data_IF_159005188354
#
_entry.id   IF_159005188354
#
_cell.length_a   1.000
_cell.length_b   1.000
_cell.length_c   1.000
_cell.angle_alpha   90.00
_cell.angle_beta   90.00
_cell.angle_gamma   90.00
#
_symmetry.space_group_name_H-M   'P 1'
#
loop_
_entity.id
_entity.type
_entity.pdbx_description
1 polymer ?
#
# COMPACT_ATOMS: atom_id res chain seq x y z
N UNK A 1 -1.40 -14.67 13.46
CA UNK A 1 -1.58 -13.08 12.61
C UNK A 1 -0.86 -12.75 12.30
N UNK A 2 -1.18 -12.14 11.08
CA UNK A 2 0.29 -11.24 10.03
C UNK A 2 -0.12 -10.58 10.93
N UNK A 3 0.99 -9.46 10.71
CA UNK A 3 1.75 -8.40 11.55
C UNK A 3 2.74 -8.13 10.88
N UNK A 4 3.63 -8.42 10.02
CA UNK A 4 4.30 -8.25 8.93
C UNK A 4 3.78 -7.75 7.91
N UNK A 5 4.16 -6.79 6.55
CA UNK A 5 4.18 -6.69 5.70
C UNK A 5 5.20 -5.95 4.49
N UNK A 6 5.02 -6.29 3.69
CA UNK A 6 6.10 -6.48 2.58
C UNK A 6 4.91 -5.32 1.48
N UNK A 7 5.64 -4.39 1.24
CA UNK A 7 5.34 -2.98 0.10
C UNK A 7 5.96 -3.25 -0.92
N UNK A 8 5.27 -3.27 -2.02
CA UNK A 8 6.54 -3.93 -3.45
C UNK A 8 6.18 -2.08 -3.85
N UNK A 9 7.35 -1.16 -3.96
CA UNK A 9 7.26 -0.34 -4.79
C UNK A 9 7.21 -0.29 -6.46
N UNK A 10 6.86 1.10 -6.55
CA UNK A 10 6.36 1.21 -8.08
C UNK A 10 6.87 2.42 -8.45
N UNK A 11 7.02 2.84 -9.61
CA UNK A 11 6.81 4.06 -10.48
C UNK A 11 5.46 5.25 -10.05
N UNK A 12 4.17 4.40 -9.44
CA UNK A 12 3.07 5.35 -8.95
C UNK A 12 3.43 5.43 -7.07
N UNK A 13 4.64 4.51 -5.98
CA UNK A 13 4.59 4.61 -4.91
C UNK A 13 4.69 6.17 -3.95
N UNK A 14 5.59 6.78 -5.04
CA UNK A 14 6.23 8.21 -4.64
C UNK A 14 4.88 9.59 -4.91
N UNK A 15 3.92 8.79 -5.79
CA UNK A 15 2.49 9.88 -6.18
C UNK A 15 2.10 10.70 -4.65
N UNK A 16 1.86 11.72 -5.14
CA UNK A 16 1.18 12.51 -4.05
C UNK A 16 -0.41 12.35 -4.43
N UNK A 17 -1.46 12.00 -3.79
CA UNK A 17 -2.44 12.43 -3.86
C UNK A 17 -2.98 13.07 -2.15
N UNK A 18 -3.59 14.12 -2.50
CA UNK A 18 -3.76 14.98 -1.45
C UNK A 18 -2.69 15.44 -0.43
N UNK A 19 -1.70 15.68 -0.96
CA UNK A 19 -0.78 16.38 -0.12
C UNK A 19 0.22 15.22 0.59
N UNK A 20 0.23 13.69 0.33
CA UNK A 20 0.33 12.56 1.08
C UNK A 20 1.07 11.76 -0.18
N UNK A 21 2.24 11.02 -0.04
CA UNK A 21 2.88 10.16 -1.48
C UNK A 21 2.07 8.67 -0.39
N UNK A 22 1.70 7.84 -1.77
CA UNK A 22 1.06 7.25 -1.62
C UNK A 22 1.71 5.69 -0.60
N UNK A 23 2.84 5.63 -0.76
CA UNK A 23 3.53 4.74 -0.16
C UNK A 23 3.70 4.77 1.22
N UNK A 24 3.65 6.42 1.78
CA UNK A 24 3.43 6.98 3.06
C UNK A 24 2.04 6.29 3.58
N UNK A 25 1.20 6.72 2.61
CA UNK A 25 -0.50 6.25 3.01
C UNK A 25 -0.25 4.82 3.18
N UNK A 26 0.26 4.08 2.54
CA UNK A 26 0.00 2.64 3.46
C UNK A 26 1.10 2.31 4.05
N UNK A 27 1.78 2.86 4.37
CA UNK A 27 2.42 2.31 5.87
C UNK A 27 1.35 2.83 7.01
N UNK A 28 1.16 4.00 6.93
CA UNK A 28 0.27 4.47 7.93
C UNK A 28 -1.13 3.80 8.06
N UNK A 29 -1.59 3.17 6.94
CA UNK A 29 -3.00 2.37 7.03
C UNK A 29 -2.44 1.55 7.67
N UNK A 30 -1.54 0.58 7.38
CA UNK A 30 -1.33 -0.88 7.72
C UNK A 30 -0.83 -0.59 9.18
N UNK A 31 0.06 0.73 9.92
CA UNK A 31 0.16 0.64 11.18
C UNK A 31 -0.87 0.55 12.00
N UNK A 32 -1.91 1.64 11.41
CA UNK A 32 -3.31 1.97 12.12
C UNK A 32 -3.96 0.06 12.37
N UNK A 33 -3.68 -0.26 11.33
CA UNK A 33 -4.17 -2.01 11.27
C UNK A 33 -3.28 -2.64 12.41
N UNK A 34 -2.62 -1.87 13.04
CA UNK A 34 -1.25 -2.86 13.98
C UNK A 34 -0.22 -3.31 13.52
N UNK A 35 0.23 -3.49 11.94
CA UNK A 35 1.17 -4.33 11.63
C UNK A 35 2.45 -2.92 11.97
N UNK A 36 3.65 -3.95 12.48
CA UNK A 36 4.74 -3.43 12.89
C UNK A 36 6.02 -3.26 12.51
N UNK A 37 5.95 -4.38 11.45
CA UNK A 37 7.27 -4.95 10.99
C UNK A 37 6.89 -4.63 9.18
N UNK A 38 7.73 -4.23 8.25
CA UNK A 38 7.11 -3.32 6.68
C UNK A 38 8.58 -3.51 6.44
N UNK A 39 9.01 -4.59 5.07
CA UNK A 39 9.57 -4.65 4.20
C UNK A 39 9.42 -3.76 2.79
N UNK A 40 10.33 -2.58 2.29
CA UNK A 40 9.98 -2.03 1.08
C UNK A 40 10.87 -3.07 -0.42
N UNK A 41 10.47 -2.91 -0.47
CA UNK A 41 10.84 -4.44 -1.87
C UNK A 41 10.73 -3.64 -3.18
N UNK A 42 11.94 -2.77 -3.87
CA UNK A 42 11.79 -2.18 -5.40
C UNK A 42 13.14 -2.72 -5.82
N UNK A 43 13.12 -2.55 -7.34
CA UNK A 43 14.45 -2.70 -8.01
C UNK A 43 15.75 -1.77 -7.62
N UNK A 44 15.49 -0.62 -7.09
CA UNK A 44 16.07 0.02 -6.11
C UNK A 44 17.17 0.96 -7.37
N UNK A 45 16.13 1.75 -8.26
CA UNK A 45 15.66 2.89 -8.59
C UNK A 45 16.39 4.01 -7.58
N UNK A 46 17.02 5.07 -8.37
CA UNK A 46 17.79 6.23 -7.29
C UNK A 46 16.29 7.18 -6.39
N UNK A 47 15.01 7.20 -7.75
CA UNK A 47 13.72 7.76 -7.41
C UNK A 47 13.28 7.14 -6.13
N UNK A 48 13.09 5.41 -6.51
CA UNK A 48 11.95 4.49 -5.11
C UNK A 48 13.49 4.97 -3.65
N UNK A 49 14.59 5.09 -4.09
CA UNK A 49 15.61 4.49 -3.28
C UNK A 49 15.51 6.16 -2.01
N UNK A 50 15.22 7.46 -2.79
CA UNK A 50 14.98 8.96 -2.37
C UNK A 50 13.45 8.92 -2.12
N UNK A 51 12.39 8.19 -2.42
CA UNK A 51 11.17 8.57 -1.64
C UNK A 51 11.23 7.67 -0.28
N UNK A 52 11.99 6.16 -0.33
CA UNK A 52 12.11 5.42 0.97
C UNK A 52 12.65 6.19 1.88
N UNK A 53 13.82 7.33 1.76
CA UNK A 53 14.47 8.14 2.75
C UNK A 53 13.74 9.25 2.83
N UNK A 54 12.70 9.73 1.85
CA UNK A 54 11.64 10.50 2.09
C UNK A 54 10.74 10.18 3.73
N UNK A 55 10.45 9.18 2.98
CA UNK A 55 9.23 8.53 4.20
C UNK A 55 9.74 7.93 5.34
N UNK A 56 11.38 7.74 5.05
CA UNK A 56 12.42 7.46 6.59
C UNK A 56 11.60 8.85 7.85
N UNK A 57 12.31 9.60 7.18
CA UNK A 57 12.39 10.99 7.63
C UNK A 57 10.87 11.58 7.80
N UNK A 58 9.66 11.07 8.06
CA UNK A 58 8.56 11.82 7.68
C UNK A 58 8.25 11.58 9.54
N UNK A 59 7.92 13.09 10.43
CA UNK A 59 7.52 13.05 11.52
C UNK A 59 6.70 11.70 12.25
N UNK A 60 5.71 11.63 11.19
CA UNK A 60 5.20 9.98 11.48
C UNK A 60 5.23 8.76 11.95
N UNK A 61 6.20 8.87 10.72
CA UNK A 61 7.05 7.03 10.96
C UNK A 61 8.04 7.43 12.32
N UNK A 62 8.63 8.31 12.31
CA UNK A 62 10.07 8.29 13.07
C UNK A 62 9.16 8.66 14.67
N UNK A 63 8.04 9.22 14.65
CA UNK A 63 7.32 9.51 16.08
C UNK A 63 6.39 8.25 16.85
N UNK A 64 6.75 7.08 16.26
CA UNK A 64 6.45 5.86 16.33
C UNK A 64 7.18 4.46 15.97
N UNK A 65 7.06 3.60 16.99
CA UNK A 65 7.94 2.52 17.20
C UNK A 65 7.46 1.33 15.99
N UNK A 66 8.14 2.03 14.90
CA UNK A 66 8.43 1.46 13.82
C UNK A 66 8.94 0.47 12.97
N UNK A 67 9.40 -0.33 12.72
CA UNK A 67 10.62 -1.17 12.18
C UNK A 67 10.30 -1.54 10.50
N UNK A 68 10.93 -0.71 9.90
CA UNK A 68 11.36 -0.14 8.33
C UNK A 68 12.73 -0.86 7.73
N UNK A 69 12.44 -1.97 6.89
CA UNK A 69 13.58 -2.16 5.88
C UNK A 69 13.59 -1.87 4.55
N UNK A 70 14.59 -1.33 3.89
CA UNK A 70 14.46 -0.84 2.69
C UNK A 70 15.26 -1.98 2.00
N UNK A 71 14.32 -2.75 1.00
CA UNK A 71 15.22 -4.00 0.10
C UNK A 71 15.38 -3.83 -1.54
N UNK A 72 16.24 -4.01 -1.76
CA UNK A 72 16.54 -4.16 -3.44
C UNK A 72 16.34 -5.92 -4.08
N UNK A 73 15.27 -5.41 -4.60
CA UNK A 73 14.81 -7.22 -5.08
C UNK A 73 16.09 -7.63 -5.66
N UNK A 74 17.39 -7.60 -6.48
CA UNK A 74 18.59 -7.45 -6.43
C UNK A 74 19.93 -8.61 -5.29
N UNK A 75 19.38 -7.53 -4.04
CA UNK A 75 19.96 -7.88 -3.08
C UNK A 75 18.97 -9.16 -2.47
N UNK A 76 18.06 -10.08 -2.55
CA UNK A 76 17.43 -10.77 -2.58
C UNK A 76 17.90 -12.12 -2.79
N UNK A 77 18.52 -12.04 -4.27
CA UNK A 77 19.28 -13.21 -4.84
C UNK A 77 20.48 -13.91 -3.99
N UNK A 78 21.32 -12.78 -3.11
CA UNK A 78 22.67 -12.60 -2.36
C UNK A 78 21.96 -12.94 -0.65
N UNK A 79 22.40 -14.70 -0.89
CA UNK A 79 22.29 -14.34 0.93
C UNK A 79 22.89 -13.84 1.84
N UNK A 80 22.88 -13.04 2.93
CA UNK A 80 23.67 -12.05 3.36
C UNK A 80 23.32 -10.89 3.89
N UNK A 81 22.25 -10.47 4.19
CA UNK A 81 21.37 -9.53 4.80
C UNK A 81 20.35 -9.73 5.34
N UNK A 82 20.33 -9.42 6.92
CA UNK A 82 19.56 -10.24 7.70
C UNK A 82 17.79 -9.88 7.71
N UNK A 83 17.55 -8.67 7.49
CA UNK A 83 16.27 -8.77 6.85
C UNK A 83 15.53 -8.92 5.61
N UNK A 84 16.86 -9.86 4.73
CA UNK A 84 16.14 -10.46 3.75
C UNK A 84 16.33 -12.39 4.18
N UNK A 85 17.18 -12.72 4.82
CA UNK A 85 17.31 -13.79 5.49
C UNK A 85 16.15 -14.13 6.23
N UNK A 86 15.10 -12.87 7.23
CA UNK A 86 14.04 -13.20 8.16
C UNK A 86 12.89 -13.10 7.04
N UNK A 87 13.32 -12.76 6.22
CA UNK A 87 11.84 -12.59 5.10
C UNK A 87 12.12 -14.09 4.42
N UNK A 88 12.87 -14.77 3.83
CA UNK A 88 13.28 -16.03 3.19
C UNK A 88 13.05 -17.41 4.30
N UNK A 89 13.26 -16.93 5.86
CA UNK A 89 13.58 -18.12 6.38
C UNK A 89 12.37 -18.53 7.56
N UNK A 90 11.08 -17.51 7.40
CA UNK A 90 9.92 -17.04 7.89
C UNK A 90 9.11 -18.28 6.98
N UNK A 91 7.91 -19.54 7.67
CA UNK A 91 7.07 -19.93 6.97
C UNK A 91 5.61 -18.77 7.28
N UNK A 92 6.13 -17.84 8.46
CA UNK A 92 4.41 -17.08 8.59
C UNK A 92 4.44 -16.25 7.54
N UNK A 93 2.58 -15.83 7.53
CA UNK A 93 2.11 -14.90 6.41
C UNK A 93 2.34 -13.52 6.95
N UNK A 94 2.47 -13.31 5.70
CA UNK A 94 2.82 -11.95 5.33
C UNK A 94 1.52 -11.11 4.50
N UNK A 95 1.79 -9.68 4.91
CA UNK A 95 0.77 -8.92 3.92
C UNK A 95 1.32 -8.29 3.04
N UNK A 96 0.75 -8.22 1.91
CA UNK A 96 1.66 -8.01 0.44
C UNK A 96 0.99 -6.93 0.25
N UNK A 97 1.40 -6.03 -0.48
CA UNK A 97 1.13 -4.22 -0.73
C UNK A 97 1.56 -3.73 -2.09
N UNK A 98 0.57 -3.32 -3.00
CA UNK A 98 1.39 -2.78 -3.87
C UNK A 98 1.36 -1.25 -3.32
N UNK A 99 2.90 -0.64 -3.86
CA UNK A 99 3.05 0.92 -3.02
C UNK A 99 2.09 1.73 -3.78
N UNK A 100 1.79 1.47 -5.10
CA UNK A 100 0.64 2.53 -6.01
C UNK A 100 -1.01 2.16 -5.62
N UNK A 101 -1.12 1.21 -4.77
CA UNK A 101 -2.08 1.29 -4.25
C UNK A 101 -3.17 2.20 -3.37
N UNK A 102 -4.04 2.35 -3.15
CA UNK A 102 -5.32 3.23 -2.39
C UNK A 102 -6.61 2.38 -1.83
N UNK A 103 -6.04 2.50 -0.96
CA UNK A 103 -7.44 1.36 -0.02
C UNK A 103 -8.14 1.91 1.24
N UNK A 104 -8.91 1.86 1.61
CA UNK A 104 -10.07 2.04 3.04
C UNK A 104 -9.05 1.56 3.90
N UNK A 105 -8.18 2.04 5.19
CA UNK A 105 -7.44 1.35 6.20
C UNK A 105 -8.43 -0.04 6.62
N UNK A 106 -9.69 0.53 6.93
CA UNK A 106 -10.46 -0.77 7.33
C UNK A 106 -10.64 -1.94 6.73
N UNK A 107 -9.87 -2.05 5.31
CA UNK A 107 -9.74 -3.57 4.82
C UNK A 107 -8.62 -4.03 5.49
N UNK A 108 -7.70 -3.76 6.05
CA UNK A 108 -6.55 -3.99 6.69
C UNK A 108 -6.82 -4.84 7.61
N UNK A 109 -7.98 -4.21 8.62
CA UNK A 109 -8.40 -5.03 9.88
C UNK A 109 -9.20 -6.17 9.62
N UNK A 110 -9.95 -6.53 8.30
CA UNK A 110 -10.22 -7.48 8.11
C UNK A 110 -9.71 -8.36 7.26
N UNK A 111 -8.53 -7.64 6.37
CA UNK A 111 -7.32 -8.81 5.84
C UNK A 111 -6.48 -9.50 6.76
N UNK A 112 -6.01 -9.02 7.72
CA UNK A 112 -5.38 -9.27 9.19
C UNK A 112 -5.53 -10.93 9.52
N UNK A 113 -7.36 -11.12 9.57
CA UNK A 113 -7.80 -11.60 10.25
C UNK A 113 -7.57 -13.33 9.31
N UNK A 114 -6.82 -13.56 8.36
CA UNK A 114 -6.77 -14.15 7.20
C UNK A 114 -5.47 -15.16 7.43
N UNK A 115 -5.11 -16.36 7.56
CA UNK A 115 -3.94 -16.86 7.70
C UNK A 115 -3.40 -17.42 6.45
N UNK A 116 -2.80 -17.61 5.88
CA UNK A 116 -2.36 -18.42 4.58
C UNK A 116 -1.95 -19.38 4.94
N UNK A 117 -2.51 -20.91 4.02
CA UNK A 117 -1.69 -21.66 4.38
C UNK A 117 -0.43 -21.78 3.60
N UNK A 118 0.38 -22.95 3.69
CA UNK A 118 1.72 -22.69 2.93
C UNK A 118 1.00 -23.24 1.69
N UNK A 119 2.25 -22.10 0.69
CA UNK A 119 1.99 -21.96 -0.94
C UNK A 119 0.69 -21.30 -1.15
N UNK A 120 0.20 -20.85 -0.35
CA UNK A 120 -0.98 -19.88 -0.75
C UNK A 120 -0.70 -18.11 -0.26
N UNK A 121 -1.56 -17.92 -1.65
CA UNK A 121 -1.55 -16.32 -1.91
C UNK A 121 -3.20 -16.35 -1.83
N UNK A 122 -3.61 -14.94 -0.97
CA UNK A 122 -5.13 -15.15 -0.52
C UNK A 122 -5.00 -13.69 -1.33
N UNK A 123 -5.83 -13.45 -2.19
CA UNK A 123 -5.81 -11.80 -3.04
C UNK A 123 -7.41 -11.28 -2.92
N UNK A 124 -7.04 -10.34 -2.02
CA UNK A 124 -8.17 -9.35 -1.60
C UNK A 124 -9.00 -8.55 -3.08
N UNK A 125 -10.30 -8.89 -3.00
CA UNK A 125 -10.92 -7.95 -3.74
C UNK A 125 -12.36 -7.13 -3.00
N UNK A 126 -12.41 -5.67 -3.24
CA UNK A 126 -14.02 -4.79 -2.85
C UNK A 126 -14.96 -5.27 -3.81
N UNK A 127 -16.17 -5.40 -3.36
CA UNK A 127 -17.61 -5.62 -4.32
C UNK A 127 -18.07 -4.13 -4.89
N UNK A 128 -19.16 -4.56 -5.71
CA UNK A 128 -18.74 -5.25 -7.17
C UNK A 128 -18.20 -4.04 -7.80
N UNK A 129 -17.13 -4.52 -8.61
CA UNK A 129 -16.30 -4.32 -9.28
C UNK A 129 -16.47 -2.44 -10.12
N UNK A 130 -15.93 -1.36 -9.57
CA UNK A 130 -15.94 -0.42 -10.30
C UNK A 130 -14.89 -0.84 -11.84
N UNK A 131 -15.85 -0.91 -12.61
CA UNK A 131 -15.81 -1.81 -13.70
C UNK A 131 -14.55 -1.09 -14.69
N UNK A 132 -13.58 -1.62 -14.79
CA UNK A 132 -12.73 -0.99 -15.53
C UNK A 132 -11.12 -1.96 -15.30
N UNK A 133 -11.03 -3.40 -14.57
CA UNK A 133 -9.86 -3.53 -14.63
C UNK A 133 -9.75 -5.17 -14.03
N UNK A 134 -9.65 -6.24 -15.59
CA UNK A 134 -9.54 -7.53 -15.99
C UNK A 134 -8.44 -8.39 -15.16
N UNK A 135 -7.74 -6.85 -14.66
CA UNK A 135 -6.27 -7.89 -14.04
C UNK A 135 -7.16 -8.37 -12.68
N UNK A 136 -6.42 -9.82 -12.35
CA UNK A 136 -6.14 -10.85 -11.00
C UNK A 136 -6.28 -10.43 -9.64
N UNK A 137 -4.86 -9.15 -10.39
CA UNK A 137 -3.67 -8.27 -9.08
C UNK A 137 -4.80 -7.17 -8.68
N UNK A 138 -5.36 -6.93 -7.08
CA UNK A 138 -5.87 -5.99 -6.40
C UNK A 138 -5.06 -4.89 -6.25
N UNK A 139 -3.96 -5.03 -6.13
CA UNK A 139 -2.73 -4.71 -4.74
C UNK A 139 -2.81 -4.60 -3.63
N UNK A 140 -3.91 -5.85 -3.26
CA UNK A 140 -3.98 -6.33 -1.70
C UNK A 140 -4.22 -7.63 -1.49
N UNK A 141 -2.93 -8.54 -0.57
CA UNK A 141 -2.57 -9.86 -0.43
C UNK A 141 -2.37 -10.20 0.50
N UNK A 142 -2.59 -11.09 1.64
CA UNK A 142 -1.76 -12.04 2.10
C UNK A 142 -1.48 -12.97 1.27
N UNK A 143 0.13 -13.58 1.74
CA UNK A 143 0.59 -14.41 1.29
C UNK A 143 2.08 -15.00 2.01
N UNK A 144 1.81 -16.53 2.12
CA UNK A 144 2.59 -17.39 2.89
C UNK A 144 4.51 -16.77 2.39
N UNK A 145 4.97 -16.67 3.46
CA UNK A 145 6.26 -16.30 3.38
C UNK A 145 7.14 -17.70 2.44
N UNK A 146 6.58 -18.67 2.38
CA UNK A 146 7.37 -19.79 1.39
C UNK A 146 7.40 -19.32 -0.33
N UNK A 147 6.28 -18.34 -0.55
CA UNK A 147 5.93 -17.86 -1.59
C UNK A 147 7.07 -16.46 -2.00
N UNK A 148 7.19 -15.77 -1.02
CA UNK A 148 7.27 -14.41 -0.67
C UNK A 148 8.98 -14.40 -1.85
N UNK A 149 9.87 -15.33 -1.83
CA UNK A 149 10.85 -15.62 -2.39
C UNK A 149 11.14 -15.61 -4.29
N UNK A 150 9.89 -16.18 -4.28
CA UNK A 150 9.71 -16.67 -6.06
C UNK A 150 9.13 -15.46 -6.19
N UNK A 151 8.37 -14.92 -6.02
CA UNK A 151 7.44 -13.78 -6.07
C UNK A 151 8.28 -12.59 -6.02
N UNK A 152 8.84 -12.32 -5.33
CA UNK A 152 9.59 -10.68 -5.41
C UNK A 152 10.80 -10.70 -6.64
N UNK A 153 12.06 -12.01 -6.34
CA UNK A 153 12.90 -12.76 -7.44
C UNK A 153 12.93 -12.06 -8.52
N UNK A 154 11.43 -12.70 -9.07
CA UNK A 154 11.33 -12.49 -10.65
C UNK A 154 10.06 -11.17 -10.88
N UNK A 155 9.61 -10.81 -9.55
CA UNK A 155 9.75 -8.89 -9.95
C UNK A 155 11.05 -7.94 -10.54
N UNK A 156 11.82 -8.35 -9.85
CA UNK A 156 12.94 -7.50 -10.19
C UNK A 156 14.05 -7.86 -11.54
N UNK A 157 13.81 -9.43 -11.62
CA UNK A 157 14.29 -9.88 -13.52
C UNK A 157 13.79 -9.33 -15.03
N UNK A 158 12.28 -8.41 -14.68
CA UNK A 158 11.81 -7.44 -15.63
C UNK A 158 11.77 -6.05 -15.77
N UNK A 159 12.02 -5.36 -17.07
CA UNK A 159 11.57 -4.45 -17.08
C UNK A 159 9.95 -3.86 -17.10
N UNK A 160 9.17 -4.98 -16.84
CA UNK A 160 7.72 -4.86 -17.27
C UNK A 160 7.22 -4.45 -15.75
N UNK A 161 7.35 -3.47 -15.53
CA UNK A 161 6.40 -2.51 -14.36
C UNK A 161 5.18 -2.78 -14.37
N UNK A 162 4.36 -3.86 -15.56
CA UNK A 162 3.10 -4.38 -16.01
C UNK A 162 2.59 -5.58 -15.90
N UNK A 163 4.24 -6.40 -15.39
CA UNK A 163 4.01 -7.64 -15.22
C UNK A 163 3.28 -8.04 -13.69
N UNK A 164 1.84 -9.04 -14.26
CA UNK A 164 0.81 -9.08 -12.92
C UNK A 164 1.98 -10.05 -12.17
N UNK A 165 1.86 -9.81 -10.66
CA UNK A 165 2.65 -10.34 -9.79
C UNK A 165 2.30 -11.97 -9.94
N UNK A 166 1.30 -12.40 -10.37
CA UNK A 166 1.10 -13.77 -10.62
C UNK A 166 1.19 -14.35 -10.73
N UNK A 167 1.93 -14.13 -12.34
CA UNK A 167 2.52 -14.92 -12.73
C UNK A 167 3.96 -15.32 -13.23
N UNK A 168 4.75 -14.70 -11.01
CA UNK A 168 6.17 -15.24 -10.70
C UNK A 168 5.29 -16.22 -9.67
N UNK A 169 4.53 -16.20 -9.71
CA UNK A 169 4.13 -17.75 -8.92
C UNK A 169 4.68 -18.83 -9.31
N UNK A 170 5.24 -20.04 -8.59
CA UNK A 170 5.66 -21.11 -9.05
C UNK A 170 3.71 -21.91 -9.28
N UNK A 171 4.47 -23.17 -10.01
CA UNK A 171 2.60 -23.89 -10.51
C UNK A 171 2.31 -24.61 -9.21
N UNK A 172 2.66 -24.48 -7.94
CA UNK A 172 2.32 -25.43 -6.81
C UNK A 172 1.81 -24.70 -6.04
N UNK A 173 2.17 -22.94 -6.39
CA UNK A 173 0.87 -22.12 -5.07
C UNK A 173 -0.53 -21.94 -5.83
N UNK A 174 -1.20 -21.83 -4.74
CA UNK A 174 -2.95 -21.92 -4.64
C UNK A 174 -3.04 -20.62 -4.48
N UNK A 175 -4.10 -19.75 -5.48
CA UNK A 175 -4.02 -18.46 -5.29
C UNK A 175 -5.70 -18.48 -4.60
N UNK A 176 -6.13 -18.03 -4.28
CA UNK A 176 -7.54 -17.86 -3.57
C UNK A 176 -7.85 -16.32 -3.77
N UNK A 177 -9.25 -16.14 -4.15
CA UNK A 177 -10.02 -14.38 -4.11
C UNK A 177 -10.91 -14.68 -2.57
N UNK A 178 -10.85 -13.57 -2.25
CA UNK A 178 -11.79 -13.48 -1.52
C UNK A 178 -12.40 -12.11 -1.43
N UNK A 179 -13.57 -11.85 -1.42
CA UNK A 179 -13.96 -10.50 -0.92
C UNK A 179 -14.46 -9.88 0.06
N UNK A 180 -13.73 -8.65 0.58
CA UNK A 180 -13.97 -7.83 1.58
C UNK A 180 -15.28 -7.29 1.33
N UNK A 181 -15.53 -6.71 2.96
CA UNK A 181 -17.15 -6.00 2.83
C UNK A 181 -17.06 -5.04 1.43
N UNK A 182 -18.32 -4.40 1.36
CA UNK A 182 -18.83 -3.87 0.53
C UNK A 182 -18.59 -2.15 0.93
N UNK A 183 -18.54 -1.28 -0.35
CA UNK A 183 -18.61 0.32 0.76
C UNK A 183 -16.88 0.80 0.69
N UNK A 184 -16.09 -0.40 1.20
CA UNK A 184 -14.58 0.21 1.01
C UNK A 184 -14.14 0.43 -0.45
N UNK A 185 -12.87 1.14 -0.85
CA UNK A 185 -12.37 1.21 -2.20
C UNK A 185 -10.99 0.75 -1.92
N UNK A 186 -10.85 -0.06 -2.79
CA UNK A 186 -9.48 -0.35 -3.35
C UNK A 186 -8.97 0.01 -4.81
N UNK A 187 -8.25 0.12 -4.99
CA UNK A 187 -7.23 0.69 -6.40
C UNK A 187 -6.31 1.17 -6.75
N UNK A 188 -5.74 0.62 -7.50
CA UNK A 188 -4.23 0.86 -8.42
C UNK A 188 -4.08 2.53 -8.67
N UNK A 189 -3.06 3.18 -8.42
CA UNK A 189 -2.82 4.07 -8.63
C UNK A 189 -2.00 4.42 -10.33
N UNK A 190 -2.28 3.78 -11.24
CA UNK A 190 -1.18 3.55 -12.67
C UNK A 190 -1.40 4.37 -14.04
N UNK A 191 -2.68 5.37 -13.28
CA UNK A 191 -3.43 6.49 -14.38
C UNK A 191 -3.68 7.40 -14.10
N UNK A 192 -3.96 8.52 -15.08
CA UNK A 192 -4.67 9.65 -14.55
C UNK A 192 -6.29 9.66 -14.29
N UNK A 193 -6.55 9.03 -15.19
CA UNK A 193 -8.07 8.36 -14.40
C UNK A 193 -8.28 8.06 -13.15
N UNK A 194 -7.44 6.82 -12.76
CA UNK A 194 -7.25 5.94 -11.48
C UNK A 194 -6.64 6.97 -10.54
N UNK A 195 -5.89 8.37 -10.71
CA UNK A 195 -5.56 9.09 -9.89
C UNK A 195 -6.78 9.67 -9.44
N UNK A 196 -7.56 10.43 -10.37
CA UNK A 196 -8.93 11.15 -10.32
C UNK A 196 -10.17 10.47 -9.55
N UNK A 197 -9.93 9.00 -9.99
CA UNK A 197 -10.63 8.26 -8.56
C UNK A 197 -10.55 7.86 -7.25
N UNK A 198 -8.90 7.81 -7.15
CA UNK A 198 -8.27 7.74 -5.36
C UNK A 198 -8.77 9.18 -4.86
N UNK A 199 -8.27 10.36 -5.47
CA UNK A 199 -9.13 11.47 -4.52
C UNK A 199 -10.51 11.89 -4.58
N UNK A 200 -11.01 11.15 -5.07
CA UNK A 200 -12.66 11.12 -5.03
C UNK A 200 -12.72 10.09 -4.01
N UNK A 201 -12.51 9.04 -3.99
CA UNK A 201 -12.21 8.12 -3.23
C UNK A 201 -11.91 8.79 -1.60
N UNK A 202 -10.66 8.89 -1.71
CA UNK A 202 -10.21 9.92 -0.15
C UNK A 202 -10.90 10.75 0.03
N UNK A 203 -11.35 11.88 -0.61
CA UNK A 203 -12.46 12.81 -0.09
C UNK A 203 -13.66 12.46 0.20
N UNK A 204 -14.18 10.96 0.10
CA UNK A 204 -15.44 10.33 0.54
C UNK A 204 -15.64 10.39 1.82
N UNK A 205 -14.37 9.64 2.29
CA UNK A 205 -13.78 9.07 3.84
C UNK A 205 -13.73 10.10 4.60
N UNK A 206 -13.20 11.36 4.22
CA UNK A 206 -12.98 12.59 4.99
C UNK A 206 -14.63 13.46 5.45
N UNK A 207 -15.66 13.15 4.80
CA UNK A 207 -16.47 13.19 5.13
C UNK A 207 -17.63 12.65 6.15
N UNK A 208 -17.15 13.37 7.55
CA UNK A 208 -18.01 12.70 8.69
C UNK A 208 -19.65 12.37 8.18
N UNK A 209 -19.94 11.22 8.72
CA UNK A 209 -21.84 11.48 8.98
C UNK A 209 -22.28 12.48 9.70
N UNK A 210 -21.77 13.08 10.43
CA UNK A 210 -22.38 13.56 11.91
C UNK A 210 -22.08 15.08 11.76
N UNK A 211 -22.27 15.83 10.43
CA UNK A 211 -21.66 17.41 10.64
C UNK A 211 -23.40 17.71 10.39
N UNK A 212 -23.70 18.43 11.50
CA UNK A 212 -24.95 19.04 11.87
C UNK A 212 -25.43 20.03 10.24
N UNK A 213 -26.63 20.90 10.53
CA UNK A 213 -26.88 21.40 9.27
C UNK A 213 -26.48 22.94 8.92
N UNK A 214 -25.38 23.86 9.66
CA UNK A 214 -24.55 24.40 9.82
C UNK A 214 -23.17 24.39 9.13
N UNK A 215 -22.51 23.38 9.23
CA UNK A 215 -21.38 22.73 8.41
C UNK A 215 -21.81 22.39 7.07
N UNK A 216 -22.76 22.15 6.54
CA UNK A 216 -22.81 21.80 5.26
C UNK A 216 -22.27 23.08 4.48
N UNK A 217 -23.57 24.39 5.16
CA UNK A 217 -23.15 25.59 4.13
C UNK A 217 -22.04 26.81 4.17
N UNK A 218 -21.50 26.81 4.82
CA UNK A 218 -20.75 27.56 5.30
C UNK A 218 -19.02 27.06 5.62
N UNK A 219 -18.70 26.19 6.45
CA UNK A 219 -17.51 25.97 6.09
C UNK A 219 -16.69 24.85 5.18
N UNK A 220 -17.83 24.46 4.77
CA UNK A 220 -17.35 24.05 3.10
C UNK A 220 -16.85 24.46 2.21
N UNK A 221 -16.83 25.45 1.78
CA UNK A 221 -16.47 26.30 0.90
C UNK A 221 -15.26 27.12 0.83
N UNK A 222 -15.08 27.42 2.23
CA UNK A 222 -14.10 28.67 3.09
C UNK A 222 -12.81 27.73 2.99
N UNK A 223 -13.17 26.33 3.96
CA UNK A 223 -12.00 25.50 4.05
C UNK A 223 -11.66 24.57 3.03
N UNK A 224 -12.17 24.29 2.00
CA UNK A 224 -11.85 23.71 0.89
C UNK A 224 -10.82 24.49 0.50
N UNK A 225 -11.26 25.74 -0.09
CA UNK A 225 -10.64 26.64 -1.03
C UNK A 225 -9.75 27.50 -0.63
N UNK A 226 -9.31 27.44 1.42
CA UNK A 226 -8.11 27.80 1.85
C UNK A 226 -6.95 26.50 2.15
N UNK A 227 -7.07 25.08 2.10
CA UNK A 227 -6.60 24.11 2.20
C UNK A 227 -6.12 23.84 0.78
N UNK A 228 -6.89 23.98 -0.38
CA UNK A 228 -6.49 24.25 -1.50
C UNK A 228 -5.34 24.97 -2.32
N UNK A 229 -5.59 26.22 -1.66
CA UNK A 229 -4.36 27.36 -1.77
C UNK A 229 -3.61 27.26 -0.90
N UNK A 230 -3.69 26.60 0.30
CA UNK A 230 -2.57 26.60 1.51
C UNK A 230 -1.44 25.82 1.00
N UNK A 231 -1.78 24.08 0.64
CA UNK A 231 -1.16 23.47 0.00
C UNK A 231 -0.36 23.26 -1.57
N UNK A 232 -0.86 25.06 -2.00
CA UNK A 232 -0.05 25.48 -2.93
C UNK A 232 0.96 26.36 -2.73
N UNK A 233 0.78 27.04 -1.36
CA UNK A 233 1.77 27.49 -0.46
C UNK A 233 3.05 27.22 -0.01
N UNK A 234 2.87 25.73 0.24
CA UNK A 234 4.25 25.27 1.10
C UNK A 234 4.26 25.56 2.94
N UNK A 235 2.98 26.06 2.84
CA UNK A 235 3.12 26.29 4.45
C UNK A 235 2.39 24.49 5.16
N UNK A 236 3.60 25.11 6.32
CA UNK A 236 3.76 23.96 7.61
C UNK A 236 1.92 23.84 8.29
N UNK A 237 1.30 23.03 8.76
CA UNK A 237 0.49 23.18 9.79
C UNK A 237 0.69 23.82 10.84
N UNK A 238 1.97 23.86 11.36
CA UNK A 238 2.34 24.87 12.54
C UNK A 238 2.40 25.74 13.23
N UNK A 239 1.70 26.46 12.41
CA UNK A 239 1.21 27.74 12.58
C UNK A 239 -0.54 28.20 12.15
N UNK A 240 -1.08 27.23 12.34
CA UNK A 240 -2.96 27.06 12.97
C UNK A 240 -3.50 26.69 14.29
#
# INVERSE_FOLDING_TARGET
>A
MVDKAVILLRAGSGKKILGLPLLLRAILAAQQAGFKTFYLAGSGEPEEMELVELVKKDQRILSSPLDLHALRIEDLSSPGKPATQELFDSSDGFLLLEGDAVFDPSLLDEAKRFEPQSQEIIIFKTGPDVAGSDSNWTGLAVISGNLLPGLLTRFGSGNDQSSEPLTALPSTATIRYLTLSSGHFLLRVNSRESEKKAEKALLSTARKPQDGFIARHFNRHVSLFLSQKLIKLRASPSLL
#
